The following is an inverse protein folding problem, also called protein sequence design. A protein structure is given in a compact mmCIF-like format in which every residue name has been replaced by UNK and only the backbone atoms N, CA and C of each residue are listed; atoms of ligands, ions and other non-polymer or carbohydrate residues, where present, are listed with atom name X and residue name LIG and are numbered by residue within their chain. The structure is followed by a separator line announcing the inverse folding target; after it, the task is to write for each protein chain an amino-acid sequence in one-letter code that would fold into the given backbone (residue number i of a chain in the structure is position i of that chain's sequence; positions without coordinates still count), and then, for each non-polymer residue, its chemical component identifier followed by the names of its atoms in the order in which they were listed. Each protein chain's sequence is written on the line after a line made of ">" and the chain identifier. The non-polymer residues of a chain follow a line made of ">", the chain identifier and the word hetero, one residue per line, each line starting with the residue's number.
data_IF_479644017410
#
_entry.id   IF_479644017410
#
_cell.length_a   1.000
_cell.length_b   1.000
_cell.length_c   1.000
_cell.angle_alpha   90.00
_cell.angle_beta   90.00
_cell.angle_gamma   90.00
#
_symmetry.space_group_name_H-M   'P 1'
#
loop_
_entity.id
_entity.type
_entity.pdbx_description
1 polymer ?
#
# COMPACT_ATOMS: atom_id res chain seq x y z
N UNK A 1 -9.83 2.16 -12.63
CA UNK A 1 -8.82 1.03 -11.32
C UNK A 1 -9.37 1.66 -9.95
N UNK A 2 -9.39 1.03 -9.76
CA UNK A 2 -10.39 0.75 -8.07
C UNK A 2 -8.87 0.82 -7.11
N UNK A 3 -8.49 1.55 -6.01
CA UNK A 3 -7.78 1.78 -5.06
C UNK A 3 -7.08 0.53 -4.78
N UNK A 4 -7.44 -0.54 -4.17
CA UNK A 4 -7.25 -2.27 -4.09
C UNK A 4 -6.49 -2.69 -5.33
N UNK A 5 -7.14 -2.61 -6.63
CA UNK A 5 -6.73 -2.80 -7.89
C UNK A 5 -5.44 -2.37 -8.21
N UNK A 6 -5.60 -0.96 -7.84
CA UNK A 6 -3.96 -0.20 -7.96
C UNK A 6 -2.66 -0.76 -7.11
N UNK A 7 -3.06 -0.83 -5.97
CA UNK A 7 -2.07 -1.53 -4.85
C UNK A 7 -1.63 -2.67 -5.25
N UNK A 8 -2.81 -3.45 -5.77
CA UNK A 8 -2.78 -5.09 -6.28
C UNK A 8 -1.11 -4.64 -7.61
N UNK A 9 -1.85 -4.19 -8.60
CA UNK A 9 -1.03 -4.40 -9.79
C UNK A 9 -0.01 -2.87 -9.23
N UNK A 10 0.60 -2.36 -8.54
CA UNK A 10 1.93 -1.69 -7.93
C UNK A 10 2.97 -2.81 -7.33
N UNK A 11 2.17 -3.37 -6.83
CA UNK A 11 2.63 -4.92 -5.85
C UNK A 11 3.40 -6.03 -7.02
N UNK A 12 2.61 -6.39 -7.64
CA UNK A 12 2.70 -7.46 -8.80
C UNK A 12 4.05 -6.56 -10.04
N UNK A 13 3.89 -5.28 -10.51
CA UNK A 13 4.49 -4.77 -11.58
C UNK A 13 6.35 -4.36 -10.61
N UNK A 14 5.84 -4.09 -9.54
CA UNK A 14 7.31 -3.95 -8.38
C UNK A 14 7.92 -5.53 -8.59
N UNK A 15 7.41 -6.38 -8.10
CA UNK A 15 7.95 -7.61 -7.46
C UNK A 15 8.67 -8.48 -8.84
N UNK A 16 7.63 -8.38 -9.83
CA UNK A 16 8.23 -8.53 -11.37
C UNK A 16 9.96 -7.93 -12.05
N UNK A 17 9.32 -6.17 -11.68
CA UNK A 17 11.06 -5.31 -11.99
C UNK A 17 12.23 -5.86 -10.79
N UNK A 18 11.82 -6.40 -10.17
CA UNK A 18 13.32 -7.10 -9.02
C UNK A 18 14.65 -6.19 -9.11
N UNK A 19 14.00 -4.79 -8.69
CA UNK A 19 15.22 -3.64 -8.84
C UNK A 19 16.21 -4.13 -7.75
N UNK A 20 16.00 -5.14 -6.34
CA UNK A 20 16.78 -4.85 -5.82
C UNK A 20 17.43 -6.56 -5.16
N UNK A 21 18.68 -6.39 -4.94
CA UNK A 21 19.38 -8.29 -4.42
C UNK A 21 18.58 -8.58 -3.37
N UNK A 22 17.94 -8.14 -2.94
CA UNK A 22 16.89 -9.03 -1.71
C UNK A 22 16.17 -8.16 -1.54
N UNK A 23 14.70 -8.26 -0.87
CA UNK A 23 13.40 -7.41 -0.15
C UNK A 23 12.58 -7.04 -0.67
N UNK A 24 12.60 -7.98 -2.27
CA UNK A 24 11.37 -7.15 -3.23
C UNK A 24 10.41 -7.90 -3.06
N UNK A 25 10.15 -8.18 -1.80
CA UNK A 25 8.80 -9.00 -1.07
C UNK A 25 8.49 -8.08 -0.46
N UNK A 26 9.14 -7.74 0.40
CA UNK A 26 8.74 -6.99 1.63
C UNK A 26 8.78 -5.46 1.31
N UNK A 27 9.41 -4.96 0.23
CA UNK A 27 9.19 -3.58 -0.34
C UNK A 27 7.93 -3.16 -1.36
N UNK A 28 7.44 -4.56 -1.84
CA UNK A 28 6.63 -4.44 -2.49
C UNK A 28 5.10 -4.21 -1.49
N UNK A 29 5.27 -5.21 -0.37
CA UNK A 29 4.42 -5.03 0.39
C UNK A 29 3.72 -4.04 1.53
N UNK A 30 5.47 -3.08 1.45
CA UNK A 30 4.94 -1.87 2.23
C UNK A 30 4.34 -0.64 1.57
N UNK A 31 4.72 -0.71 0.12
CA UNK A 31 4.43 0.51 -0.69
C UNK A 31 2.79 -0.01 -1.24
N UNK A 32 2.34 -1.01 -1.51
CA UNK A 32 1.13 -1.50 -1.26
C UNK A 32 0.16 -1.09 0.01
N UNK A 33 1.02 -1.57 0.99
CA UNK A 33 0.18 -0.82 2.47
C UNK A 33 0.50 0.36 2.56
N UNK A 34 1.14 0.97 1.90
CA UNK A 34 1.16 2.60 2.12
C UNK A 34 0.02 3.16 1.03
N UNK A 35 -0.21 2.84 -0.21
CA UNK A 35 -1.33 3.37 -0.99
C UNK A 35 -1.96 2.69 -0.43
N UNK A 36 -2.43 1.94 0.31
CA UNK A 36 -3.93 1.42 0.78
C UNK A 36 -4.00 2.32 2.13
N UNK A 37 -3.42 2.50 3.06
CA UNK A 37 -3.88 3.40 4.02
C UNK A 37 -3.78 4.80 3.46
N UNK A 38 -3.03 5.46 2.93
CA UNK A 38 -3.23 7.30 2.06
C UNK A 38 -4.84 7.00 1.35
N UNK A 39 -5.46 5.87 0.96
CA UNK A 39 -6.72 5.63 0.80
C UNK A 39 -7.77 5.48 1.87
N UNK A 40 -7.46 5.39 2.98
CA UNK A 40 -8.36 5.07 4.34
C UNK A 40 -8.63 3.26 4.45
N UNK A 41 -7.71 2.79 3.65
CA UNK A 41 -7.89 1.17 4.12
C UNK A 41 -6.20 0.82 4.85
N UNK A 42 -6.78 1.18 6.27
CA UNK A 42 -5.94 0.34 7.33
C UNK A 42 -6.08 -0.68 7.55
N UNK A 43 -5.46 -1.57 7.74
CA UNK A 43 -5.14 -3.21 8.34
C UNK A 43 -5.80 -3.46 9.61
N UNK A 44 -5.24 -2.33 10.38
CA UNK A 44 -5.90 -2.17 11.85
C UNK A 44 -7.25 -1.11 11.76
N UNK A 45 -8.40 -1.68 12.59
CA UNK A 45 -9.83 -0.74 12.11
C UNK A 45 -9.46 0.53 12.87
N UNK A 46 -8.70 1.44 13.22
CA UNK A 46 -8.50 2.63 13.52
C UNK A 46 -8.49 3.18 11.75
N UNK A 47 -9.61 3.55 11.18
CA UNK A 47 -9.92 4.22 10.24
C UNK A 47 -9.51 6.00 10.74
N UNK A 48 -9.18 6.76 9.42
CA UNK A 48 -9.01 8.21 9.89
C UNK A 48 -9.86 8.88 10.94
N UNK A 49 -10.13 8.67 11.73
CA UNK A 49 -10.95 9.70 12.90
C UNK A 49 -10.86 11.01 11.89
N UNK A 50 -11.46 11.78 11.52
CA UNK A 50 -11.88 13.21 11.19
C UNK A 50 -11.62 13.86 12.51
N UNK A 51 -10.26 14.41 12.80
CA UNK A 51 -9.83 15.20 13.81
C UNK A 51 -8.98 15.81 13.52
N UNK A 52 -9.07 16.77 12.38
CA UNK A 52 -8.46 17.82 12.62
C UNK A 52 -10.25 18.95 13.06
N UNK A 53 -10.06 20.00 13.72
CA UNK A 53 -10.89 20.71 14.23
C UNK A 53 -11.38 19.59 15.29
N UNK A 54 -10.97 20.12 16.28
CA UNK A 54 -11.29 20.99 17.66
C UNK A 54 -10.49 22.28 18.01
#
# INVERSE_FOLDING_TARGET
>A
MNVIELAAWTHAEFVKIHPFVDGNGRTSRLIMNDQLMVNGFLHSGFGRTETGLL
#
